data_IF_254874909105
#
_entry.id   IF_254874909105
#
_cell.length_a   1.000
_cell.length_b   1.000
_cell.length_c   1.000
_cell.angle_alpha   90.00
_cell.angle_beta   90.00
_cell.angle_gamma   90.00
#
_symmetry.space_group_name_H-M   'P 1'
#
loop_
_entity.id
_entity.type
_entity.pdbx_description
1 polymer ?
#
# COMPACT_ATOMS: atom_id res chain seq x y z
N UNK A 1 11.96 -0.41 -11.53
CA UNK A 1 12.30 -1.64 -10.42
C UNK A 1 11.00 -1.41 -9.11
N UNK A 2 10.35 -0.78 -8.46
CA UNK A 2 9.77 -0.89 -7.20
C UNK A 2 8.35 -1.83 -7.46
N UNK A 3 8.06 -1.58 -8.79
CA UNK A 3 6.77 -2.09 -8.68
C UNK A 3 6.26 -3.96 -8.78
N UNK A 4 7.43 -4.62 -9.04
CA UNK A 4 7.44 -5.80 -8.64
C UNK A 4 8.24 -6.37 -7.04
N UNK A 5 8.35 -5.65 -6.44
CA UNK A 5 9.05 -5.86 -5.19
C UNK A 5 7.24 -5.94 -3.93
N UNK A 6 6.53 -5.03 -4.80
CA UNK A 6 5.17 -4.62 -3.78
C UNK A 6 3.73 -5.64 -4.20
N UNK A 7 4.41 -6.03 -5.33
CA UNK A 7 3.50 -7.31 -6.02
C UNK A 7 4.13 -8.78 -5.26
N UNK A 8 4.58 -8.72 -5.06
CA UNK A 8 5.72 -9.94 -4.53
C UNK A 8 5.02 -10.38 -3.24
N UNK A 9 5.05 -9.01 -2.19
CA UNK A 9 4.62 -9.45 -0.76
C UNK A 9 2.97 -9.66 -0.79
N UNK A 10 2.16 -8.92 -1.34
CA UNK A 10 0.97 -9.56 -1.41
C UNK A 10 0.32 -10.47 -1.98
N UNK A 11 0.86 -11.30 -3.69
CA UNK A 11 0.63 -12.47 -3.76
C UNK A 11 0.88 -13.23 -2.55
N UNK A 12 2.06 -13.44 -1.41
CA UNK A 12 2.06 -14.08 -0.27
C UNK A 12 0.99 -13.81 0.65
N UNK A 13 0.46 -12.47 0.72
CA UNK A 13 0.39 -12.64 2.35
C UNK A 13 -1.57 -12.04 2.06
N UNK A 14 -1.80 -12.03 0.62
CA UNK A 14 -3.50 -11.14 0.68
C UNK A 14 -3.94 -12.61 0.12
N UNK A 15 -3.98 -13.07 -0.58
CA UNK A 15 -4.89 -14.17 -1.35
C UNK A 15 -4.74 -13.86 -2.80
N UNK A 16 -5.08 -14.37 -3.38
CA UNK A 16 -4.89 -14.13 -4.62
C UNK A 16 -5.69 -13.40 -5.82
N UNK A 17 -6.53 -12.38 -5.28
CA UNK A 17 -6.58 -11.26 -5.67
C UNK A 17 -7.11 -10.18 -4.62
N UNK A 18 -6.62 -9.13 -5.23
CA UNK A 18 -6.94 -7.64 -4.57
C UNK A 18 -8.11 -7.03 -4.70
N UNK A 19 -9.06 -6.84 -3.62
CA UNK A 19 -10.38 -5.92 -4.04
C UNK A 19 -9.86 -4.59 -3.81
N UNK A 20 -9.85 -3.33 -4.83
CA UNK A 20 -9.62 -2.57 -5.46
C UNK A 20 -11.10 -1.33 -5.22
N UNK A 21 -11.14 -0.91 -4.21
CA UNK A 21 -11.87 0.29 -4.34
C UNK A 21 -11.57 1.99 -4.41
N UNK A 22 -11.74 2.66 -5.53
CA UNK A 22 -11.25 3.94 -5.98
C UNK A 22 -12.05 4.78 -5.34
N UNK A 23 -11.53 6.28 -5.36
CA UNK A 23 -12.28 7.53 -4.65
C UNK A 23 -12.74 7.88 -5.83
N UNK A 24 -13.49 8.80 -5.83
CA UNK A 24 -14.43 9.70 -6.34
C UNK A 24 -14.22 11.35 -5.87
N UNK A 25 -13.71 11.91 -6.87
CA UNK A 25 -13.50 13.69 -6.02
C UNK A 25 -14.44 14.22 -6.53
N UNK A 26 -15.30 15.40 -6.11
CA UNK A 26 -16.09 16.69 -6.22
C UNK A 26 -14.35 16.99 -7.14
N UNK A 27 -15.21 17.48 -8.40
CA UNK A 27 -14.68 18.79 -9.07
C UNK A 27 -15.23 20.25 -9.29
N UNK A 28 -14.36 20.53 -7.94
CA UNK A 28 -14.70 22.36 -7.32
C UNK A 28 -13.88 22.71 -7.94
N UNK A 29 -14.24 24.35 -8.23
CA UNK A 29 -13.13 25.36 -8.48
C UNK A 29 -12.15 25.21 -7.25
N UNK A 30 -12.21 24.92 -6.24
CA UNK A 30 -11.53 25.63 -4.65
C UNK A 30 -10.55 23.88 -5.02
N UNK A 31 -11.03 22.94 -5.66
CA UNK A 31 -10.03 22.07 -5.76
C UNK A 31 -9.32 22.07 -6.60
N UNK A 32 -9.82 22.57 -8.16
CA UNK A 32 -8.58 22.86 -9.44
C UNK A 32 -7.71 23.82 -8.92
N UNK A 33 -8.15 24.85 -7.87
CA UNK A 33 -7.78 25.85 -7.34
C UNK A 33 -6.30 25.70 -6.13
N UNK A 34 -6.63 24.51 -5.52
CA UNK A 34 -5.14 23.75 -5.08
C UNK A 34 -4.64 23.53 -5.68
N UNK A 35 -4.73 22.50 -6.70
CA UNK A 35 -3.61 21.75 -7.45
C UNK A 35 -3.05 22.82 -8.56
N UNK A 36 -3.58 24.05 -8.66
CA UNK A 36 -3.13 24.61 -9.28
C UNK A 36 -1.80 25.58 -7.83
N UNK A 37 -2.39 25.62 -6.96
CA UNK A 37 -1.67 26.47 -5.90
C UNK A 37 -0.47 25.36 -5.87
N UNK A 38 -0.39 24.07 -5.61
CA UNK A 38 0.34 23.04 -5.01
C UNK A 38 1.40 22.71 -6.17
N UNK A 39 0.90 22.44 -7.56
CA UNK A 39 1.75 22.75 -8.64
C UNK A 39 3.17 23.69 -8.36
N UNK A 40 2.61 25.29 -8.55
CA UNK A 40 3.66 26.26 -8.19
C UNK A 40 4.61 26.30 -7.16
N UNK A 41 4.20 24.80 -6.35
CA UNK A 41 5.09 24.98 -4.90
C UNK A 41 6.35 23.90 -5.50
N UNK A 42 6.14 22.98 -6.31
CA UNK A 42 6.72 22.01 -7.19
C UNK A 42 8.50 22.56 -7.23
N UNK A 43 9.24 21.71 -6.96
CA UNK A 43 10.61 22.11 -7.75
C UNK A 43 10.30 22.16 -9.65
N UNK A 44 10.93 23.32 -10.60
CA UNK A 44 10.61 23.35 -11.19
C UNK A 44 11.17 22.06 -12.11
N UNK A 45 11.91 21.38 -11.88
CA UNK A 45 12.20 20.03 -12.74
C UNK A 45 11.21 18.90 -12.40
N UNK A 46 9.90 19.01 -11.61
CA UNK A 46 9.46 18.15 -10.97
C UNK A 46 8.36 17.59 -12.34
N UNK A 47 8.40 16.35 -12.32
CA UNK A 47 6.99 15.87 -13.00
C UNK A 47 6.03 16.61 -12.76
N UNK A 48 4.96 17.41 -14.12
CA UNK A 48 3.74 17.95 -13.24
C UNK A 48 2.62 17.68 -14.40
N UNK A 49 3.27 16.62 -15.15
CA UNK A 49 2.26 16.19 -16.73
C UNK A 49 0.44 15.28 -16.03
N UNK A 50 0.98 14.71 -14.21
CA UNK A 50 -0.07 13.81 -13.89
C UNK A 50 -1.12 14.94 -13.31
N UNK A 51 -0.75 15.79 -12.33
CA UNK A 51 -1.60 17.38 -11.83
C UNK A 51 -2.35 18.02 -13.30
N UNK A 52 -1.46 18.09 -14.33
CA UNK A 52 -2.08 18.82 -15.56
C UNK A 52 -3.32 18.27 -16.03
N UNK A 53 -3.17 16.42 -16.25
CA UNK A 53 -4.29 15.78 -16.93
C UNK A 53 -5.20 15.55 -15.71
N UNK A 54 -5.14 15.80 -14.08
CA UNK A 54 -6.29 15.55 -13.47
C UNK A 54 -7.11 17.20 -13.28
N UNK A 55 -6.00 18.26 -13.11
CA UNK A 55 -7.02 19.67 -13.37
C UNK A 55 -7.66 19.31 -14.87
N UNK A 56 -7.28 19.11 -16.08
CA UNK A 56 -8.23 19.66 -17.24
C UNK A 56 -9.51 18.31 -17.07
N UNK A 57 -9.44 17.13 -16.38
CA UNK A 57 -10.26 16.18 -16.11
C UNK A 57 -11.07 16.96 -14.86
N UNK A 58 -10.60 17.42 -14.14
CA UNK A 58 -11.25 18.04 -13.09
C UNK A 58 -12.60 19.64 -14.16
N UNK A 59 -11.76 20.16 -14.46
CA UNK A 59 -12.54 21.15 -15.14
C UNK A 59 -13.37 21.24 -16.44
N UNK A 60 -13.08 20.21 -17.07
CA UNK A 60 -14.20 19.28 -17.92
C UNK A 60 -15.55 18.87 -17.20
N UNK A 61 -15.22 18.16 -15.98
CA UNK A 61 -15.97 17.95 -15.07
C UNK A 61 -16.79 18.89 -14.19
N UNK A 62 -16.65 20.25 -14.04
CA UNK A 62 -16.91 20.61 -13.25
C UNK A 62 -18.31 20.67 -12.39
N UNK A 63 -18.57 20.31 -11.08
CA UNK A 63 -19.97 20.06 -10.04
C UNK A 63 -19.98 18.71 -10.25
N UNK A 64 -19.09 17.41 -10.75
CA UNK A 64 -19.31 16.00 -10.98
C UNK A 64 -18.88 15.77 -10.38
N UNK A 65 -18.98 14.46 -9.83
CA UNK A 65 -17.48 13.31 -9.39
C UNK A 65 -16.82 12.80 -10.94
N UNK A 66 -15.62 12.34 -10.08
CA UNK A 66 -14.36 12.85 -10.97
C UNK A 66 -13.75 11.09 -10.53
N UNK A 67 -13.38 10.27 -11.50
CA UNK A 67 -12.50 8.74 -10.70
C UNK A 67 -11.42 9.21 -11.43
N UNK A 68 -10.50 9.36 -10.82
CA UNK A 68 -8.74 9.37 -11.60
C UNK A 68 -8.36 7.53 -11.67
N UNK A 69 -8.87 6.42 -10.55
CA UNK A 69 -8.57 5.64 -11.36
C UNK A 69 -8.24 5.09 -13.14
N UNK A 70 -7.06 4.41 -13.64
CA UNK A 70 -6.96 4.16 -14.69
C UNK A 70 -8.34 2.89 -15.06
N UNK A 71 -8.96 2.02 -14.00
CA UNK A 71 -9.61 1.31 -14.10
C UNK A 71 -11.06 1.52 -14.25
N UNK A 72 -11.68 2.89 -14.39
CA UNK A 72 -12.75 3.58 -14.75
C UNK A 72 -13.84 3.15 -13.99
N UNK A 73 -13.52 1.76 -12.76
CA UNK A 73 -14.86 1.69 -12.24
C UNK A 73 -14.83 1.47 -10.22
N UNK A 74 -15.42 2.23 -9.83
CA UNK A 74 -15.70 2.53 -8.82
C UNK A 74 -15.14 1.11 -7.29
N UNK A 75 -15.21 -0.07 -8.24
CA UNK A 75 -14.39 -1.05 -7.77
C UNK A 75 -14.11 -2.25 -8.54
N UNK A 76 -13.07 -2.42 -8.60
CA UNK A 76 -12.46 -4.01 -9.28
C UNK A 76 -11.96 -4.69 -8.37
N UNK A 77 -11.54 -5.72 -9.13
CA UNK A 77 -10.85 -7.36 -8.35
C UNK A 77 -9.75 -7.57 -9.32
N UNK A 78 -8.63 -6.73 -8.80
CA UNK A 78 -7.41 -7.51 -9.61
C UNK A 78 -6.58 -8.72 -9.11
N UNK A 79 -6.63 -9.70 -9.96
CA UNK A 79 -6.24 -11.11 -10.26
C UNK A 79 -4.30 -10.73 -10.06
N UNK A 80 -3.55 -11.44 -8.74
CA UNK A 80 -2.69 -11.73 -8.99
C UNK A 80 -2.30 -13.00 -9.56
N UNK A 81 -1.77 -12.78 -10.75
CA UNK A 81 -0.74 -14.17 -10.96
C UNK A 81 0.27 -15.20 -10.44
N UNK A 82 0.13 -15.86 -9.93
CA UNK A 82 1.18 -16.51 -9.61
C UNK A 82 2.37 -16.70 -9.95
N UNK A 83 3.23 -15.52 -9.07
CA UNK A 83 4.78 -15.80 -9.60
C UNK A 83 5.30 -17.04 -9.93
N UNK A 84 6.36 -17.60 -10.41
CA UNK A 84 6.82 -18.35 -10.85
C UNK A 84 8.45 -18.46 -9.89
N UNK A 85 9.03 -17.51 -9.14
CA UNK A 85 9.77 -17.55 -8.26
C UNK A 85 9.26 -16.60 -7.25
N UNK A 86 8.05 -16.74 -6.43
CA UNK A 86 8.20 -16.80 -5.42
C UNK A 86 9.15 -17.02 -4.17
N UNK A 87 9.17 -15.99 -2.79
CA UNK A 87 10.38 -16.67 -2.04
C UNK A 87 9.72 -17.50 -0.80
N UNK A 88 10.32 -18.29 -0.71
CA UNK A 88 9.74 -19.39 0.26
C UNK A 88 9.53 -19.52 1.49
N UNK A 89 10.31 -18.33 2.00
CA UNK A 89 10.53 -17.60 3.64
C UNK A 89 9.89 -16.02 3.15
N UNK A 90 9.03 -15.89 4.25
CA UNK A 90 9.26 -14.52 4.39
C UNK A 90 9.22 -14.27 5.98
N UNK A 91 10.23 -13.52 6.52
CA UNK A 91 10.27 -12.89 8.03
C UNK A 91 10.03 -11.51 7.86
N UNK A 92 9.28 -11.08 8.65
CA UNK A 92 8.72 -9.69 9.19
C UNK A 92 9.05 -9.44 10.75
N UNK A 93 10.22 -8.42 10.45
CA UNK A 93 10.53 -8.18 11.53
C UNK A 93 9.88 -6.95 12.29
N UNK A 94 9.70 -6.29 13.57
CA UNK A 94 8.25 -5.92 14.08
C UNK A 94 8.90 -5.51 15.74
N UNK A 95 8.75 -4.10 16.14
CA UNK A 95 9.17 -4.13 17.47
C UNK A 95 8.14 -2.89 18.10
N UNK A 96 8.10 -2.51 19.35
CA UNK A 96 7.12 -1.54 20.17
C UNK A 96 6.58 -0.57 19.37
N UNK A 97 8.04 0.10 18.36
CA UNK A 97 7.39 1.47 17.77
C UNK A 97 6.70 0.89 16.73
N UNK A 98 6.24 -0.21 16.29
CA UNK A 98 5.38 -0.48 15.05
C UNK A 98 4.19 -0.29 15.26
N UNK A 99 3.18 0.52 14.26
CA UNK A 99 1.76 1.16 14.26
C UNK A 99 1.15 0.76 13.42
N UNK A 100 -0.52 1.64 13.58
CA UNK A 100 -0.93 2.19 12.40
C UNK A 100 -1.08 1.35 11.17
N UNK A 101 -0.76 1.85 9.93
CA UNK A 101 -0.64 0.83 8.81
C UNK A 101 -0.03 -0.34 8.52
N UNK A 102 1.18 -0.19 9.38
CA UNK A 102 2.57 -1.37 9.90
C UNK A 102 1.73 -2.37 10.62
N UNK A 103 1.08 -2.14 11.66
CA UNK A 103 0.63 -3.20 12.47
C UNK A 103 -1.25 -3.50 11.74
N UNK A 104 -1.23 -3.61 10.90
CA UNK A 104 -2.16 -3.45 10.26
C UNK A 104 -1.77 -4.37 9.19
N UNK A 105 -0.96 -4.18 8.63
CA UNK A 105 0.20 -5.41 7.91
C UNK A 105 0.54 -6.23 8.35
N UNK A 106 0.87 -6.59 9.53
CA UNK A 106 0.88 -7.68 10.49
C UNK A 106 -0.59 -8.20 10.71
N UNK A 107 -1.30 -7.61 11.07
CA UNK A 107 -2.73 -8.50 11.30
C UNK A 107 -3.12 -9.04 10.11
N UNK A 108 -2.94 -8.41 8.72
CA UNK A 108 -3.46 -9.17 7.37
C UNK A 108 -2.91 -10.19 7.20
N UNK A 109 -1.54 -10.19 7.36
CA UNK A 109 -1.02 -11.44 6.76
C UNK A 109 -0.58 -12.57 7.61
N UNK A 110 -1.19 -12.39 9.26
CA UNK A 110 -0.88 -13.27 10.15
C UNK A 110 -1.83 -14.45 10.09
N UNK A 111 -3.38 -13.28 10.36
CA UNK A 111 -4.98 -13.31 10.91
C UNK A 111 -5.79 -13.43 9.15
N UNK A 112 -5.21 -13.60 8.17
CA UNK A 112 -6.06 -13.57 6.60
C UNK A 112 -7.45 -13.94 6.49
N UNK A 113 -8.35 -14.53 7.70
CA UNK A 113 -9.53 -14.79 7.74
C UNK A 113 -10.15 -14.51 8.98
N UNK A 114 -9.26 -13.76 9.93
CA UNK A 114 -9.85 -13.46 11.11
C UNK A 114 -10.19 -11.76 10.97
N UNK A 115 -11.60 -11.32 11.77
CA UNK A 115 -11.94 -10.21 12.04
C UNK A 115 -10.41 -9.48 13.30
N UNK A 116 -10.67 -7.93 12.66
CA UNK A 116 -9.27 -7.23 13.57
C UNK A 116 -10.03 -7.24 15.24
N UNK A 117 -9.63 -8.02 16.08
CA UNK A 117 -9.75 -7.88 17.80
C UNK A 117 -8.90 -6.77 18.30
N UNK A 118 -8.92 -6.21 19.63
CA UNK A 118 -8.87 -5.08 20.47
C UNK A 118 -7.33 -5.95 21.52
N UNK A 119 -7.16 -6.93 20.87
CA UNK A 119 -6.23 -7.98 21.92
C UNK A 119 -4.41 -7.61 21.55
N UNK A 120 -4.70 -7.33 20.11
CA UNK A 120 -3.37 -6.94 19.52
C UNK A 120 -2.26 -8.70 18.66
N UNK A 121 -2.17 -8.27 17.73
CA UNK A 121 -1.06 -9.65 17.25
C UNK A 121 0.14 -10.04 17.89
N UNK A 122 0.35 -11.45 18.22
CA UNK A 122 1.70 -11.49 19.24
C UNK A 122 2.64 -12.05 18.13
N UNK A 123 3.77 -11.67 18.14
CA UNK A 123 4.84 -12.12 17.39
C UNK A 123 5.06 -14.05 17.67
N UNK A 124 5.29 -14.31 16.34
CA UNK A 124 5.59 -15.76 16.11
C UNK A 124 7.01 -16.47 17.28
N UNK A 125 7.78 -14.97 17.25
CA UNK A 125 9.03 -15.28 18.04
C UNK A 125 9.16 -14.17 18.68
N UNK A 126 9.25 -13.71 19.65
CA UNK A 126 9.71 -12.89 20.49
C UNK A 126 11.52 -12.83 20.78
N UNK A 127 12.25 -12.10 20.34
CA UNK A 127 13.00 -11.33 20.19
C UNK A 127 13.29 -10.57 22.30
N UNK A 128 14.21 -11.12 22.75
CA UNK A 128 14.69 -10.35 23.65
C UNK A 128 15.65 -9.12 23.86
N UNK A 129 16.06 -8.41 24.69
CA UNK A 129 16.73 -6.98 24.50
C UNK A 129 18.23 -7.72 24.42
N UNK A 130 18.62 -8.52 24.64
CA UNK A 130 20.06 -9.77 24.42
C UNK A 130 20.19 -9.97 22.68
N UNK A 131 19.10 -10.29 21.77
CA UNK A 131 19.45 -10.07 20.64
C UNK A 131 19.79 -8.68 19.38
N UNK A 132 21.15 -8.35 19.75
CA UNK A 132 21.20 -7.02 19.10
C UNK A 132 21.27 -7.60 17.31
N UNK A 133 21.21 -8.43 17.21
CA UNK A 133 21.16 -8.27 15.16
C UNK A 133 20.28 -9.09 15.34
N UNK A 134 18.81 -8.47 14.70
CA UNK A 134 17.49 -9.26 14.45
C UNK A 134 17.52 -10.08 12.74
N UNK A 135 18.63 -9.30 12.01
CA UNK A 135 18.35 -9.51 10.44
C UNK A 135 19.29 -10.73 10.75
N UNK A 136 20.65 -11.01 11.28
CA UNK A 136 21.47 -12.19 11.57
C UNK A 136 20.36 -13.25 12.28
N UNK A 137 19.61 -13.10 13.21
CA UNK A 137 18.81 -14.09 13.92
C UNK A 137 17.92 -14.56 12.74
N UNK A 138 16.99 -13.74 12.26
CA UNK A 138 16.06 -14.14 10.88
C UNK A 138 16.67 -15.06 10.17
N UNK A 139 18.10 -15.20 9.51
CA UNK A 139 18.66 -15.67 8.41
C UNK A 139 18.93 -16.76 8.73
N UNK A 140 19.59 -17.14 10.28
CA UNK A 140 20.09 -18.39 10.81
C UNK A 140 18.53 -19.36 11.09
N UNK A 141 17.49 -18.33 12.01
CA UNK A 141 16.14 -19.29 11.79
C UNK A 141 15.69 -19.89 10.73
N UNK A 142 15.82 -19.17 9.50
CA UNK A 142 15.20 -19.75 8.48
C UNK A 142 15.90 -20.90 7.56
N UNK A 143 17.26 -20.43 7.84
CA UNK A 143 18.43 -21.74 7.14
C UNK A 143 17.96 -23.17 8.11
N UNK A 144 18.02 -23.06 9.17
CA UNK A 144 17.82 -24.25 10.25
C UNK A 144 16.39 -25.05 10.33
#
# INVERSE_FOLDING_TARGET
MYSLYYILIFDLCSGKSIRNTTAEFLATQTYIGNLQAYKKTLDKNAPTDDIDKKIAQLQANLGKFVNFSDSGKPVYIELIPKVAKSPQHIVILADKGTGSSAEYFLFIVRLPDYPVDNIGIQPDLYLDSSVKDWVEFALKYVEE
#
